data_IF_734899996065
#
_entry.id   IF_734899996065
#
_cell.length_a   1.000
_cell.length_b   1.000
_cell.length_c   1.000
_cell.angle_alpha   90.00
_cell.angle_beta   90.00
_cell.angle_gamma   90.00
#
_symmetry.space_group_name_H-M   'P 1'
#
loop_
_entity.id
_entity.type
_entity.pdbx_description
1 polymer ?
#
# COMPACT_ATOMS: atom_id res chain seq x y z
N UNK A 1 -27.84 -17.75 28.13
CA UNK A 1 -26.66 -17.10 27.18
C UNK A 1 -26.91 -16.75 26.11
N UNK A 2 -26.38 -15.77 25.21
CA UNK A 2 -26.61 -15.53 23.61
C UNK A 2 -25.24 -15.86 24.03
N UNK A 3 -25.57 -16.59 22.43
CA UNK A 3 -23.80 -16.66 21.85
C UNK A 3 -23.88 -16.37 20.43
N UNK A 4 -23.11 -15.12 19.88
CA UNK A 4 -23.35 -15.10 18.50
C UNK A 4 -22.50 -16.06 17.68
N UNK A 5 -23.47 -16.48 16.44
CA UNK A 5 -22.77 -17.83 15.86
C UNK A 5 -21.30 -16.81 14.77
N UNK A 6 -20.54 -17.74 15.20
CA UNK A 6 -19.23 -17.33 14.34
C UNK A 6 -19.36 -17.96 13.04
N UNK A 7 -19.33 -16.65 12.13
CA UNK A 7 -19.30 -17.33 10.91
C UNK A 7 -17.55 -16.51 9.89
N UNK A 8 -16.60 -17.65 10.34
CA UNK A 8 -15.39 -17.64 9.91
C UNK A 8 -15.67 -17.58 8.21
N UNK A 9 -14.44 -16.34 8.23
CA UNK A 9 -14.39 -15.71 6.60
C UNK A 9 -13.04 -15.89 6.28
N UNK A 10 -13.16 -15.69 5.29
CA UNK A 10 -11.78 -15.42 4.76
C UNK A 10 -11.40 -14.59 3.54
N UNK A 11 -10.02 -13.89 3.77
CA UNK A 11 -10.14 -12.57 2.98
C UNK A 11 -8.58 -12.93 2.29
N UNK A 12 -9.30 -12.74 1.21
CA UNK A 12 -7.89 -12.63 0.14
C UNK A 12 -7.13 -11.64 -0.29
N UNK A 13 -5.98 -11.90 -0.64
CA UNK A 13 -4.89 -11.29 -0.89
C UNK A 13 -4.00 -10.91 -1.87
N UNK A 14 -4.00 -10.33 -3.17
CA UNK A 14 -3.07 -10.26 -4.34
C UNK A 14 -2.10 -9.30 -4.41
N UNK A 15 -1.06 -10.01 -4.79
CA UNK A 15 0.07 -9.11 -4.96
C UNK A 15 0.44 -8.67 -6.64
N UNK A 16 0.74 -7.20 -7.12
CA UNK A 16 0.95 -7.24 -8.04
C UNK A 16 1.85 -5.95 -8.14
N UNK A 17 2.85 -6.59 -8.99
CA UNK A 17 4.06 -5.66 -9.44
C UNK A 17 3.66 -4.65 -10.14
N UNK A 18 4.21 -3.71 -10.36
CA UNK A 18 4.31 -2.68 -11.26
C UNK A 18 6.10 -2.38 -11.34
N UNK A 19 6.90 -2.66 -12.38
CA UNK A 19 8.03 -3.03 -12.24
C UNK A 19 8.75 -4.62 -11.68
N UNK A 20 10.11 -4.69 -11.45
CA UNK A 20 10.65 -5.82 -11.16
C UNK A 20 9.70 -6.78 -9.65
N UNK A 21 10.11 -7.43 -9.52
CA UNK A 21 9.56 -8.23 -8.39
C UNK A 21 10.52 -8.17 -7.22
N UNK A 22 10.59 -7.26 -6.10
CA UNK A 22 11.31 -6.78 -5.37
C UNK A 22 11.98 -8.21 -4.10
N UNK A 23 10.75 -9.29 -4.11
CA UNK A 23 11.05 -10.62 -3.35
C UNK A 23 10.15 -10.95 -2.85
N UNK A 24 9.96 -11.40 -1.49
CA UNK A 24 8.41 -12.00 -0.27
C UNK A 24 8.19 -10.81 0.31
N UNK A 25 6.41 -10.83 0.65
CA UNK A 25 6.49 -9.48 1.11
C UNK A 25 5.60 -10.03 1.93
N UNK A 26 5.38 -8.76 3.33
CA UNK A 26 4.59 -9.54 4.29
C UNK A 26 3.92 -8.64 4.80
N UNK A 27 2.39 -9.30 4.91
CA UNK A 27 1.12 -8.75 4.91
C UNK A 27 0.51 -8.97 6.14
N UNK A 28 -0.19 -7.96 7.10
CA UNK A 28 -0.26 -7.85 8.08
C UNK A 28 -2.31 -7.62 8.31
N UNK A 29 -2.38 -8.12 9.39
CA UNK A 29 -4.13 -8.07 9.05
C UNK A 29 -4.27 -7.68 9.97
N UNK A 30 -5.45 -6.33 10.14
CA UNK A 30 -6.01 -5.54 11.06
C UNK A 30 -7.56 -5.66 11.82
N UNK A 31 -7.71 -5.75 12.66
CA UNK A 31 -9.50 -5.84 13.02
C UNK A 31 -9.59 -4.08 13.86
N UNK A 32 -10.37 -3.77 12.80
CA UNK A 32 -11.09 -2.53 13.82
C UNK A 32 -9.68 -1.58 13.90
N UNK A 33 -8.43 -1.45 12.86
CA UNK A 33 -7.34 -0.27 13.86
C UNK A 33 -6.82 -1.01 14.00
N UNK A 34 -7.00 -2.28 14.38
CA UNK A 34 -5.51 -3.02 15.88
C UNK A 34 -4.91 -3.98 14.84
N UNK A 35 -3.60 -4.14 14.83
CA UNK A 35 -2.72 -5.24 14.15
C UNK A 35 -2.99 -6.21 15.32
N UNK A 36 -3.65 -7.54 14.53
CA UNK A 36 -4.12 -8.87 15.03
C UNK A 36 -2.68 -9.63 15.20
N UNK A 37 -1.84 -9.41 15.10
CA UNK A 37 -0.63 -9.96 15.01
C UNK A 37 -0.46 -11.36 13.88
N UNK A 38 -1.64 -11.73 13.25
CA UNK A 38 -1.78 -12.36 12.17
C UNK A 38 -1.16 -12.19 10.44
N UNK A 39 -0.33 -12.77 9.66
CA UNK A 39 0.68 -12.18 8.61
C UNK A 39 0.73 -12.95 7.87
N UNK A 40 0.35 -12.74 6.20
CA UNK A 40 0.63 -13.77 5.14
C UNK A 40 1.83 -12.91 4.80
N UNK A 41 2.20 -14.40 4.27
CA UNK A 41 3.72 -14.05 3.09
C UNK A 41 3.39 -14.83 1.88
N UNK A 42 3.45 -13.18 0.51
CA UNK A 42 3.18 -13.46 -0.26
C UNK A 42 4.54 -13.30 -1.43
N UNK A 43 4.58 -14.39 -2.29
CA UNK A 43 6.08 -14.61 -3.16
C UNK A 43 5.51 -15.53 -4.50
N UNK A 44 6.53 -16.19 -5.17
CA UNK A 44 6.07 -17.03 -6.26
C UNK A 44 5.64 -18.28 -5.86
N UNK A 45 6.24 -18.50 -4.86
CA UNK A 45 5.77 -20.18 -4.51
C UNK A 45 3.90 -20.31 -4.50
N UNK A 46 3.61 -18.98 -3.99
CA UNK A 46 2.30 -19.03 -4.08
C UNK A 46 1.21 -17.89 -4.88
N UNK A 47 2.14 -17.63 -5.87
CA UNK A 47 1.44 -16.89 -7.14
C UNK A 47 1.17 -15.60 -6.91
N UNK A 48 1.61 -14.90 -5.89
CA UNK A 48 1.48 -13.76 -4.96
C UNK A 48 -0.21 -13.80 -4.38
N UNK A 49 -0.70 -14.71 -4.02
CA UNK A 49 -1.76 -14.79 -3.53
C UNK A 49 -2.11 -15.76 -2.59
N UNK A 50 -2.72 -14.91 -1.15
CA UNK A 50 -2.95 -16.03 -0.40
C UNK A 50 -4.27 -15.87 0.34
N UNK A 51 -4.66 -16.00 1.69
CA UNK A 51 -5.82 -15.18 2.22
C UNK A 51 -5.41 -15.68 3.66
N UNK A 52 -6.27 -14.85 4.38
CA UNK A 52 -6.07 -14.79 5.59
C UNK A 52 -7.53 -16.02 5.80
N UNK A 53 -7.51 -17.50 6.25
CA UNK A 53 -8.55 -17.86 6.76
C UNK A 53 -9.36 -17.84 8.09
N UNK A 54 -10.17 -18.35 8.08
CA UNK A 54 -10.99 -18.66 9.37
C UNK A 54 -11.10 -17.25 10.25
N UNK A 55 -10.92 -16.43 9.92
CA UNK A 55 -11.27 -15.30 10.71
C UNK A 55 -12.62 -14.72 11.02
N UNK A 56 -12.87 -14.12 12.41
CA UNK A 56 -13.90 -13.93 12.88
C UNK A 56 -14.72 -12.88 11.81
N UNK A 57 -16.16 -13.22 11.65
CA UNK A 57 -16.58 -11.83 10.75
C UNK A 57 -17.09 -11.08 11.85
N UNK A 58 -17.48 -11.12 12.79
CA UNK A 58 -17.97 -10.73 14.07
C UNK A 58 -17.45 -10.46 15.12
N UNK A 59 -17.82 -9.59 15.98
CA UNK A 59 -17.12 -8.79 17.44
C UNK A 59 -17.87 -10.15 18.56
N UNK A 60 -17.42 -9.76 19.69
CA UNK A 60 -18.32 -10.63 21.02
C UNK A 60 -19.70 -9.89 20.93
N UNK A 61 -20.06 -8.73 20.36
CA UNK A 61 -21.32 -7.83 20.50
C UNK A 61 -21.96 -8.13 19.18
N UNK A 62 -21.33 -9.03 18.25
CA UNK A 62 -22.36 -9.25 17.33
C UNK A 62 -22.07 -8.13 15.67
N UNK A 63 -21.11 -7.09 16.16
CA UNK A 63 -20.73 -6.31 15.51
C UNK A 63 -19.91 -6.66 14.31
N UNK A 64 -20.18 -6.51 12.64
CA UNK A 64 -18.95 -7.43 12.09
C UNK A 64 -17.67 -6.67 12.38
N UNK A 65 -16.57 -7.01 11.94
CA UNK A 65 -15.16 -6.42 12.13
C UNK A 65 -14.46 -5.74 10.80
N UNK A 66 -14.02 -4.79 10.82
CA UNK A 66 -13.72 -4.08 9.90
C UNK A 66 -12.60 -4.42 9.39
N UNK A 67 -11.83 -5.35 8.88
CA UNK A 67 -10.41 -5.52 8.85
C UNK A 67 -10.10 -4.82 7.27
N UNK A 68 -8.60 -4.73 7.77
CA UNK A 68 -7.76 -4.41 6.59
C UNK A 68 -6.52 -4.58 6.82
N UNK A 69 -5.58 -4.58 5.62
CA UNK A 69 -3.96 -4.94 5.54
C UNK A 69 -3.25 -3.92 5.42
N UNK A 70 -1.77 -4.67 5.75
CA UNK A 70 -1.15 -3.14 5.77
C UNK A 70 -0.15 -4.33 5.00
N UNK A 71 1.09 -3.31 4.12
CA UNK A 71 2.22 -4.43 3.75
C UNK A 71 3.40 -4.10 4.41
N UNK A 72 4.78 -5.11 5.09
CA UNK A 72 5.99 -4.02 5.42
C UNK A 72 6.48 -3.67 4.15
N UNK A 73 7.06 -2.26 4.40
CA UNK A 73 7.82 -1.88 3.61
C UNK A 73 8.21 -2.38 2.58
N UNK A 74 8.26 -2.46 1.14
CA UNK A 74 9.18 -2.63 0.16
C UNK A 74 10.48 -1.44 -0.51
N UNK A 75 11.27 -1.79 -0.36
CA UNK A 75 12.14 -0.44 -0.43
C UNK A 75 12.48 -0.50 -1.91
N UNK A 76 11.82 1.23 -2.38
CA UNK A 76 12.24 1.26 -3.76
C UNK A 76 10.51 1.40 -4.38
N UNK A 77 9.80 0.97 -3.47
CA UNK A 77 8.35 0.68 -4.35
C UNK A 77 7.23 1.63 -3.56
N UNK A 78 6.00 2.04 -4.17
CA UNK A 78 5.50 2.82 -3.32
C UNK A 78 4.19 1.61 -3.39
N UNK A 79 3.33 1.31 -2.03
CA UNK A 79 2.14 0.48 -2.14
C UNK A 79 0.97 1.61 -1.99
N UNK A 80 0.38 0.86 -3.02
CA UNK A 80 -1.47 1.08 -2.79
C UNK A 80 -1.81 -0.34 -2.48
N UNK A 81 -3.49 -0.16 -2.08
CA UNK A 81 -3.69 -1.06 -1.18
C UNK A 81 -5.57 -0.66 -1.87
N UNK A 82 -6.02 -1.82 -2.40
CA UNK A 82 -7.03 -1.54 -2.67
C UNK A 82 -7.82 -2.51 -2.33
N UNK A 83 -9.03 -2.70 -2.78
CA UNK A 83 -10.47 -3.54 -2.52
C UNK A 83 -11.27 -3.71 -0.88
N UNK A 84 -11.78 -4.69 -0.56
CA UNK A 84 -11.66 -4.91 0.89
C UNK A 84 -11.97 -5.97 1.00
N UNK A 85 -12.35 -6.53 2.22
CA UNK A 85 -12.43 -7.50 3.31
C UNK A 85 -13.42 -8.73 2.28
N UNK A 86 -14.44 -8.18 1.97
CA UNK A 86 -15.60 -8.90 1.46
C UNK A 86 -15.25 -9.39 -0.48
N UNK A 87 -14.51 -8.60 -0.78
CA UNK A 87 -13.80 -8.84 -2.30
C UNK A 87 -12.39 -9.01 -2.69
N UNK A 88 -11.87 -9.24 -1.63
CA UNK A 88 -10.33 -9.33 -1.26
C UNK A 88 -9.76 -8.00 -1.79
N UNK A 89 -8.33 -8.00 -1.15
CA UNK A 89 -7.29 -6.57 -1.25
C UNK A 89 -6.55 -7.06 -2.00
N UNK A 90 -6.17 -6.18 -3.04
CA UNK A 90 -4.86 -5.89 -3.57
C UNK A 90 -4.33 -5.32 -3.41
N UNK A 91 -2.75 -5.39 -3.32
CA UNK A 91 -1.34 -4.82 -2.80
C UNK A 91 -0.94 -4.62 -3.82
N UNK A 92 -0.52 -3.30 -4.94
CA UNK A 92 0.32 -2.76 -5.98
C UNK A 92 1.81 -2.29 -5.27
N UNK A 93 2.68 -2.34 -5.62
CA UNK A 93 3.63 -2.00 -5.60
C UNK A 93 4.33 -1.88 -6.73
N UNK A 94 4.68 0.14 -6.89
CA UNK A 94 4.89 0.56 -8.10
C UNK A 94 6.44 0.72 -8.23
N UNK A 95 7.27 0.49 -8.60
CA UNK A 95 8.77 0.64 -8.32
C UNK A 95 8.80 2.29 -8.69
N UNK A 96 9.46 2.77 -7.24
CA UNK A 96 10.09 4.66 -7.91
C UNK A 96 10.71 4.31 -9.28
N UNK A 97 10.58 5.77 -9.58
CA UNK A 97 11.76 6.28 -10.56
C UNK A 97 13.10 6.28 -10.12
N UNK A 98 13.67 5.51 -10.43
CA UNK A 98 15.33 5.47 -10.03
C UNK A 98 15.96 6.74 -10.65
N UNK A 99 16.49 7.57 -9.56
CA UNK A 99 17.31 8.67 -10.19
C UNK A 99 18.79 8.47 -10.38
N UNK A 100 19.09 8.56 -11.24
CA UNK A 100 20.41 8.24 -12.03
C UNK A 100 21.56 8.54 -10.75
N UNK A 101 22.35 7.34 -10.46
CA UNK A 101 23.11 7.98 -9.48
C UNK A 101 24.75 8.34 -9.84
N UNK A 102 24.50 8.93 -11.50
CA UNK A 102 25.06 9.75 -11.68
C UNK A 102 25.89 10.98 -11.10
N UNK A 103 27.17 10.74 -11.05
CA UNK A 103 27.12 11.72 -9.93
C UNK A 103 26.80 13.21 -10.81
N UNK A 104 26.87 13.41 -10.87
CA UNK A 104 27.14 14.23 -11.60
C UNK A 104 27.26 14.98 -12.28
N UNK A 105 27.16 15.63 -12.33
CA UNK A 105 26.95 16.13 -12.43
C UNK A 105 26.95 16.87 -12.68
N UNK A 106 26.15 17.30 -12.88
CA UNK A 106 25.46 18.00 -12.86
C UNK A 106 24.91 18.16 -13.10
N UNK A 107 24.56 18.26 -13.09
CA UNK A 107 23.67 18.51 -13.70
C UNK A 107 22.39 18.48 -13.45
N UNK A 108 22.75 18.59 -13.16
CA UNK A 108 21.68 18.75 -12.85
C UNK A 108 20.77 19.18 -13.36
N UNK A 109 20.57 19.28 -13.20
CA UNK A 109 20.02 19.47 -12.76
C UNK A 109 19.14 18.50 -13.06
N UNK A 110 19.36 18.91 -13.21
CA UNK A 110 18.21 18.38 -13.39
C UNK A 110 17.61 18.19 -13.59
N UNK A 111 17.43 18.56 -13.81
CA UNK A 111 16.44 18.02 -13.49
C UNK A 111 15.66 17.50 -13.60
N UNK A 112 15.46 17.69 -13.08
CA UNK A 112 14.55 17.17 -13.09
C UNK A 112 13.23 17.19 -12.45
N UNK A 113 13.93 16.66 -12.30
CA UNK A 113 12.89 16.03 -12.40
C UNK A 113 12.34 15.68 -12.21
N UNK A 114 11.95 16.43 -11.99
CA UNK A 114 11.64 16.02 -12.26
C UNK A 114 10.66 15.52 -11.85
N UNK A 115 10.93 16.07 -11.98
CA UNK A 115 10.25 15.86 -12.50
C UNK A 115 9.01 14.89 -11.64
N UNK A 116 9.10 14.17 -11.70
CA UNK A 116 8.41 14.23 -11.00
C UNK A 116 7.93 14.38 -10.55
N UNK A 117 7.87 14.73 -10.01
CA UNK A 117 7.23 14.69 -9.54
C UNK A 117 6.88 15.44 -9.26
N UNK A 118 6.54 15.65 -9.62
CA UNK A 118 5.99 15.59 -9.37
C UNK A 118 4.95 15.90 -9.44
N UNK A 119 4.59 15.97 -9.31
CA UNK A 119 4.07 16.55 -9.80
C UNK A 119 3.01 16.69 -8.62
N UNK A 120 3.15 16.51 -8.31
CA UNK A 120 2.78 15.96 -7.39
C UNK A 120 2.85 16.99 -6.77
N UNK A 121 3.49 17.53 -6.75
CA UNK A 121 3.11 18.49 -5.97
C UNK A 121 3.04 19.33 -6.19
N UNK A 122 3.42 19.43 -7.02
CA UNK A 122 3.55 20.58 -7.37
C UNK A 122 2.36 21.57 -7.57
N UNK A 123 1.75 21.00 -7.19
CA UNK A 123 0.81 21.73 -7.64
C UNK A 123 0.37 22.58 -6.51
N UNK A 124 0.83 22.66 -5.78
CA UNK A 124 0.88 22.94 -4.67
C UNK A 124 1.79 24.15 -5.10
N UNK A 125 2.28 23.98 -5.48
CA UNK A 125 3.56 24.97 -5.54
C UNK A 125 2.77 25.77 -6.44
N UNK A 126 2.63 25.34 -7.66
CA UNK A 126 2.78 26.48 -8.07
C UNK A 126 1.70 27.49 -7.39
N UNK A 127 1.20 27.41 -6.91
CA UNK A 127 0.79 28.52 -6.95
C UNK A 127 0.95 29.40 -6.07
N UNK A 128 2.11 29.05 -5.35
CA UNK A 128 2.03 29.91 -4.63
C UNK A 128 3.33 30.73 -5.46
N UNK A 129 3.98 30.93 -5.84
CA UNK A 129 4.41 31.18 -6.43
C UNK A 129 4.01 31.98 -7.24
N UNK A 130 3.19 32.44 -7.30
CA UNK A 130 2.83 33.36 -8.03
C UNK A 130 2.50 34.12 -7.07
N UNK A 131 2.46 34.50 -6.90
CA UNK A 131 2.16 35.41 -5.94
C UNK A 131 3.04 35.93 -5.71
N UNK A 132 4.15 36.04 -5.84
CA UNK A 132 4.88 36.38 -6.07
C UNK A 132 4.98 37.45 -6.23
N UNK A 133 4.48 37.65 -6.99
CA UNK A 133 4.87 38.11 -7.66
C UNK A 133 4.61 39.00 -7.25
N UNK A 134 4.41 39.11 -6.95
CA UNK A 134 3.83 39.89 -7.15
C UNK A 134 4.57 40.58 -7.01
N UNK A 135 4.70 40.61 -6.59
CA UNK A 135 5.09 41.94 -6.43
C UNK A 135 4.97 42.46 -6.66
N UNK A 136 5.51 42.95 -6.62
CA UNK A 136 5.80 43.72 -7.15
C UNK A 136 5.39 43.34 -7.41
#
# INVERSE_FOLDING_TARGET
>A
MVRYKQSPTNISVTKTWVGPKAGPITVHLFANGTDTGTTLTLDDTNNWTASFTNVRKYDQSGTEIQYTINEDTVNGYDATITGNQTTGFTITNTERPQNPTTPKTSDSTNIYPYIGMMFVGIIACGYLFSKRKSYR
#
